data_IF_037018226200
#
_entry.id   IF_037018226200
#
_cell.length_a   1.000
_cell.length_b   1.000
_cell.length_c   1.000
_cell.angle_alpha   90.00
_cell.angle_beta   90.00
_cell.angle_gamma   90.00
#
_symmetry.space_group_name_H-M   'P 1'
#
loop_
_entity.id
_entity.type
_entity.pdbx_description
1 polymer ?
#
# COMPACT_ATOMS: atom_id res chain seq x y z
N UNK A 1 35.42 1.57 -58.28
CA UNK A 1 34.90 2.39 -57.33
C UNK A 1 33.87 2.66 -57.27
N UNK A 2 32.73 2.36 -56.17
CA UNK A 2 31.33 2.31 -56.15
C UNK A 2 31.25 1.68 -54.53
N UNK A 3 30.38 2.96 -54.32
CA UNK A 3 29.49 2.55 -53.02
C UNK A 3 29.94 2.20 -51.40
N UNK A 4 30.83 3.15 -51.43
CA UNK A 4 31.33 2.84 -49.71
C UNK A 4 29.95 4.28 -48.84
N UNK A 5 29.75 5.32 -49.59
CA UNK A 5 28.39 6.16 -48.78
C UNK A 5 27.30 5.70 -48.62
N UNK A 6 26.76 4.83 -48.94
CA UNK A 6 25.14 4.15 -48.57
C UNK A 6 24.97 3.88 -47.36
N UNK A 7 26.23 3.16 -46.55
CA UNK A 7 26.15 2.98 -44.98
C UNK A 7 25.72 3.39 -44.16
N UNK A 8 26.21 4.79 -44.24
CA UNK A 8 26.42 5.79 -43.36
C UNK A 8 24.96 6.48 -42.79
N UNK A 9 24.04 6.22 -43.97
CA UNK A 9 22.54 7.07 -43.98
C UNK A 9 20.92 6.14 -43.35
N UNK A 10 21.60 5.05 -43.45
CA UNK A 10 20.73 3.39 -43.08
C UNK A 10 20.40 3.75 -41.38
N UNK A 11 21.69 4.73 -40.09
CA UNK A 11 21.13 4.93 -38.95
C UNK A 11 20.23 5.59 -38.86
N UNK A 12 19.87 6.75 -38.93
CA UNK A 12 18.93 7.79 -38.51
C UNK A 12 17.68 7.44 -39.36
N UNK A 13 16.93 6.71 -39.88
CA UNK A 13 15.73 6.13 -40.54
C UNK A 13 15.09 5.23 -39.77
N UNK A 14 16.40 4.45 -38.94
CA UNK A 14 15.16 3.54 -37.76
C UNK A 14 15.04 4.09 -36.49
N UNK A 15 15.23 5.14 -36.12
CA UNK A 15 14.45 6.12 -35.17
C UNK A 15 13.10 6.94 -35.47
N UNK A 16 12.68 6.98 -36.77
CA UNK A 16 11.69 7.31 -37.45
C UNK A 16 10.74 6.65 -37.69
N UNK A 17 10.92 5.31 -37.03
CA UNK A 17 9.86 4.34 -37.15
C UNK A 17 8.79 4.30 -36.14
N UNK A 18 7.49 3.87 -36.16
CA UNK A 18 6.85 3.49 -35.01
C UNK A 18 7.48 2.57 -34.02
N UNK A 19 8.22 1.51 -34.49
CA UNK A 19 9.00 0.79 -33.53
C UNK A 19 10.06 1.52 -33.09
N UNK A 20 11.11 2.00 -33.86
CA UNK A 20 12.07 2.86 -33.24
C UNK A 20 11.47 3.98 -32.20
N UNK A 21 10.55 4.42 -32.41
CA UNK A 21 9.90 5.59 -31.09
C UNK A 21 9.46 4.44 -29.75
N UNK A 22 8.50 3.58 -30.50
CA UNK A 22 8.68 2.70 -28.91
C UNK A 22 9.62 1.92 -28.35
N UNK A 23 10.69 1.83 -29.40
CA UNK A 23 12.05 1.14 -28.58
C UNK A 23 12.67 1.97 -27.52
N UNK A 24 12.95 3.09 -28.33
CA UNK A 24 13.89 4.39 -27.79
C UNK A 24 12.22 5.13 -26.30
N UNK A 25 11.02 4.74 -26.13
CA UNK A 25 10.09 5.40 -25.17
C UNK A 25 10.31 4.12 -24.04
N UNK A 26 10.33 2.69 -24.51
CA UNK A 26 11.09 1.71 -23.41
C UNK A 26 11.95 1.56 -22.66
N UNK A 27 13.49 2.40 -23.16
CA UNK A 27 14.41 2.52 -23.00
C UNK A 27 14.55 3.95 -21.94
N UNK A 28 13.47 4.77 -22.65
CA UNK A 28 13.83 6.14 -21.47
C UNK A 28 12.91 5.43 -19.92
N UNK A 29 11.67 4.98 -20.43
CA UNK A 29 11.13 4.34 -19.21
C UNK A 29 11.91 3.76 -18.46
N UNK A 30 13.01 2.53 -19.15
CA UNK A 30 13.52 1.77 -17.98
C UNK A 30 15.05 2.59 -17.04
N UNK A 31 15.34 3.45 -17.92
CA UNK A 31 16.75 4.74 -17.19
C UNK A 31 15.22 5.53 -15.95
N UNK A 32 14.35 5.86 -16.76
CA UNK A 32 13.64 6.93 -14.93
C UNK A 32 13.46 5.92 -14.06
N UNK A 33 12.87 4.59 -14.41
CA UNK A 33 12.64 4.03 -13.03
C UNK A 33 13.81 3.71 -13.01
N UNK A 34 14.59 2.97 -13.10
CA UNK A 34 16.13 2.50 -12.29
C UNK A 34 17.05 3.56 -11.41
N UNK A 35 16.46 5.20 -12.11
CA UNK A 35 17.45 6.25 -11.48
C UNK A 35 16.15 6.88 -10.41
N UNK A 36 14.90 6.32 -10.29
CA UNK A 36 14.25 6.71 -9.78
C UNK A 36 14.49 5.76 -8.23
N UNK A 37 14.52 4.80 -8.93
CA UNK A 37 15.02 3.59 -7.50
C UNK A 37 16.08 3.77 -7.03
N UNK A 38 17.09 4.02 -7.69
CA UNK A 38 18.49 4.31 -7.03
C UNK A 38 18.63 6.02 -6.21
N UNK A 39 17.72 7.13 -6.56
CA UNK A 39 17.45 7.86 -5.81
C UNK A 39 16.89 7.65 -4.20
N UNK A 40 15.53 7.09 -4.56
CA UNK A 40 15.22 6.78 -3.29
C UNK A 40 15.70 5.34 -1.79
N UNK A 41 16.88 4.61 -2.79
CA UNK A 41 17.53 4.54 -2.29
C UNK A 41 18.33 4.98 -1.04
N UNK A 42 19.07 5.91 -1.72
CA UNK A 42 20.24 7.34 -1.36
C UNK A 42 19.26 7.81 -0.73
N UNK A 43 17.99 8.48 -0.64
CA UNK A 43 17.07 9.05 0.08
C UNK A 43 16.87 10.22 -0.81
N UNK A 44 17.33 10.63 -2.07
CA UNK A 44 16.79 11.55 -3.05
C UNK A 44 15.27 11.54 -3.14
N UNK A 45 13.91 11.75 -2.24
CA UNK A 45 13.27 11.38 -2.56
C UNK A 45 12.45 12.51 -3.48
N UNK A 46 12.52 13.61 -3.43
CA UNK A 46 12.45 14.29 -4.15
C UNK A 46 12.54 13.94 -6.12
N UNK A 47 13.38 13.54 -6.13
CA UNK A 47 14.00 13.47 -7.74
C UNK A 47 13.83 12.05 -7.72
N UNK A 48 13.57 10.88 -6.82
CA UNK A 48 12.76 9.74 -7.36
C UNK A 48 11.42 10.01 -7.55
N UNK A 49 10.79 11.12 -6.49
CA UNK A 49 9.37 10.81 -7.00
C UNK A 49 9.12 11.77 -8.87
N UNK A 50 10.22 12.52 -9.25
CA UNK A 50 10.51 13.18 -10.38
C UNK A 50 10.64 12.22 -11.58
N UNK A 51 11.65 11.48 -10.96
CA UNK A 51 11.84 10.20 -12.03
C UNK A 51 10.98 9.05 -12.26
N UNK A 52 9.94 8.77 -11.22
CA UNK A 52 9.12 7.75 -11.41
C UNK A 52 7.71 8.07 -11.90
N UNK A 53 7.38 9.44 -11.48
CA UNK A 53 6.19 10.17 -12.44
C UNK A 53 6.78 10.28 -14.16
N UNK A 54 8.22 11.00 -14.43
CA UNK A 54 8.15 11.28 -15.55
C UNK A 54 8.08 9.57 -16.52
N UNK A 55 8.64 8.69 -15.73
CA UNK A 55 8.68 7.15 -16.13
C UNK A 55 6.83 6.87 -16.35
N UNK A 56 6.06 7.17 -15.88
CA UNK A 56 4.90 6.87 -15.64
C UNK A 56 3.73 7.90 -16.90
N UNK A 57 4.31 8.73 -17.08
CA UNK A 57 3.97 9.74 -18.23
C UNK A 57 3.98 8.92 -19.88
N UNK A 58 5.32 7.94 -19.90
CA UNK A 58 5.76 7.01 -20.77
C UNK A 58 4.80 6.01 -20.72
N UNK A 59 5.29 5.37 -19.89
CA UNK A 59 4.22 3.83 -19.93
C UNK A 59 3.73 3.52 -18.36
N UNK A 60 2.77 3.07 -18.29
CA UNK A 60 1.93 3.02 -17.27
C UNK A 60 2.74 1.10 -16.95
N UNK A 61 3.04 1.89 -15.25
CA UNK A 61 3.53 0.42 -14.88
C UNK A 61 3.50 -0.26 -13.29
N UNK A 62 2.57 -0.99 -13.13
CA UNK A 62 2.14 -1.37 -11.32
C UNK A 62 3.32 -1.15 -10.37
N UNK A 63 4.78 -1.66 -10.87
CA UNK A 63 5.50 -1.41 -10.37
C UNK A 63 6.24 -0.02 -9.79
N UNK A 64 6.53 0.65 -10.73
CA UNK A 64 6.90 2.12 -10.62
C UNK A 64 5.51 2.62 -10.15
N UNK A 65 4.55 2.58 -9.71
CA UNK A 65 3.64 2.85 -9.42
C UNK A 65 3.61 2.62 -7.60
N UNK A 66 3.86 1.60 -7.46
CA UNK A 66 4.38 0.90 -6.00
C UNK A 66 5.68 1.58 -5.45
N UNK A 67 6.88 1.88 -6.44
CA UNK A 67 7.76 2.80 -5.88
C UNK A 67 7.15 4.10 -5.48
N UNK A 68 6.89 5.09 -6.47
CA UNK A 68 6.24 6.67 -6.79
C UNK A 68 5.04 6.47 -5.26
N UNK A 69 4.44 5.62 -4.55
CA UNK A 69 3.46 5.72 -3.41
C UNK A 69 4.31 5.36 -2.30
N UNK A 70 5.36 4.88 -2.09
CA UNK A 70 6.59 4.79 -1.27
C UNK A 70 7.46 6.02 -1.27
N UNK A 71 7.55 6.54 -2.28
CA UNK A 71 8.16 8.04 -2.10
C UNK A 71 7.02 9.16 -1.93
N UNK A 72 6.38 9.20 -2.05
CA UNK A 72 5.29 9.94 -1.85
C UNK A 72 4.94 10.08 -0.53
N UNK A 73 4.53 8.44 0.22
CA UNK A 73 4.48 8.63 1.66
C UNK A 73 6.12 8.63 2.43
N UNK A 74 7.19 8.90 1.87
CA UNK A 74 8.32 9.41 2.60
C UNK A 74 8.74 11.05 2.51
N UNK A 75 7.53 11.43 1.60
CA UNK A 75 7.84 12.89 1.26
C UNK A 75 6.71 13.53 2.26
N UNK A 76 5.95 12.95 2.32
CA UNK A 76 4.54 13.29 3.65
C UNK A 76 3.53 13.45 2.35
N UNK A 77 3.44 13.13 1.35
CA UNK A 77 2.33 13.82 -0.01
C UNK A 77 1.57 12.50 0.14
N UNK A 78 0.60 12.66 1.22
CA UNK A 78 -0.10 11.43 1.44
C UNK A 78 -1.58 11.40 0.60
N UNK A 79 -2.21 12.22 -0.11
CA UNK A 79 -3.20 13.28 -0.92
C UNK A 79 -2.18 12.72 -2.32
N UNK A 80 -1.40 12.05 -2.87
CA UNK A 80 -0.85 11.89 -3.96
C UNK A 80 -0.55 10.73 -4.08
N UNK A 81 -0.34 9.67 -2.69
CA UNK A 81 -0.05 8.72 -2.90
C UNK A 81 -1.36 7.68 -2.89
N UNK A 82 -2.37 8.40 -2.31
CA UNK A 82 -3.85 8.04 -2.35
C UNK A 82 -4.41 7.84 -3.60
N UNK A 83 -4.01 8.87 -4.56
CA UNK A 83 -4.50 9.45 -6.31
C UNK A 83 -3.49 8.48 -7.08
N UNK A 84 -1.92 7.88 -6.55
CA UNK A 84 -1.64 6.63 -7.12
C UNK A 84 -1.63 5.41 -6.78
N UNK A 85 -2.43 5.15 -5.55
CA UNK A 85 -2.83 3.42 -4.93
C UNK A 85 -4.81 3.86 -5.48
N UNK A 86 -5.35 4.71 -6.06
CA UNK A 86 -6.63 4.66 -6.68
C UNK A 86 -6.52 4.21 -7.96
N UNK A 87 -5.56 4.60 -8.76
CA UNK A 87 -5.03 4.25 -10.28
C UNK A 87 -4.96 2.62 -10.37
N UNK A 88 -4.02 2.12 -9.44
CA UNK A 88 -3.47 0.99 -8.77
C UNK A 88 -4.25 -0.10 -8.70
N UNK A 89 -4.97 0.51 -7.80
CA UNK A 89 -6.94 -0.18 -7.79
C UNK A 89 -7.68 -0.47 -8.93
N UNK A 90 -8.16 0.53 -9.67
CA UNK A 90 -8.52 0.29 -11.09
C UNK A 90 -7.69 -0.76 -12.19
N UNK A 91 -6.42 -0.93 -11.94
CA UNK A 91 -5.36 -1.50 -12.83
C UNK A 91 -5.81 -3.33 -12.64
N UNK A 92 -5.80 -3.53 -11.19
CA UNK A 92 -5.83 -4.50 -10.08
C UNK A 92 -6.94 -4.62 -8.89
N UNK A 93 -8.15 -4.95 -9.37
CA UNK A 93 -8.88 -4.64 -8.35
C UNK A 93 -9.25 -5.78 -7.09
N UNK A 94 -8.23 -6.69 -7.44
CA UNK A 94 -8.03 -7.25 -6.74
C UNK A 94 -6.86 -8.03 -6.15
N UNK A 95 -6.10 -7.12 -6.32
CA UNK A 95 -4.70 -7.32 -5.31
C UNK A 95 -4.43 -6.70 -4.10
N UNK A 96 -4.78 -7.45 -3.65
CA UNK A 96 -4.98 -7.08 -1.41
C UNK A 96 -3.93 -6.67 -1.08
N UNK A 97 -2.82 -6.46 -1.56
CA UNK A 97 -1.93 -5.73 -0.78
C UNK A 97 -2.18 -4.49 -1.48
N UNK A 98 -2.38 -4.18 -2.48
CA UNK A 98 -2.60 -2.20 -3.25
C UNK A 98 -3.77 -2.15 -1.63
N UNK A 99 -4.92 -2.84 -2.12
CA UNK A 99 -5.88 -2.68 -0.98
C UNK A 99 -5.59 -2.04 -0.03
N UNK A 100 -5.01 -2.92 0.86
CA UNK A 100 -4.22 -2.70 2.54
C UNK A 100 -3.35 -1.50 2.96
N UNK A 101 -2.75 -1.21 1.67
CA UNK A 101 -1.88 -0.22 1.15
C UNK A 101 -2.93 0.76 1.00
N UNK A 102 -3.46 0.80 0.58
CA UNK A 102 -4.43 2.59 0.63
C UNK A 102 -5.63 1.95 1.76
N UNK A 103 -5.75 1.30 2.41
CA UNK A 103 -6.49 1.66 3.81
C UNK A 103 -5.65 2.14 4.77
N UNK A 104 -4.08 1.66 4.93
CA UNK A 104 -3.17 2.75 5.55
C UNK A 104 -3.16 4.41 5.19
N UNK A 105 -3.20 4.21 3.89
CA UNK A 105 -2.81 5.45 3.63
C UNK A 105 -4.11 6.42 4.08
N UNK A 106 -5.60 5.69 4.12
CA UNK A 106 -7.19 6.33 4.14
C UNK A 106 -7.15 6.32 5.42
N UNK A 107 -6.56 5.84 6.71
CA UNK A 107 -6.22 6.11 8.35
C UNK A 107 -5.65 7.49 8.13
N UNK A 108 -4.62 7.74 7.46
CA UNK A 108 -3.57 8.72 7.65
C UNK A 108 -4.38 10.31 7.20
N UNK A 109 -5.42 10.16 6.64
CA UNK A 109 -6.58 10.47 5.72
C UNK A 109 -7.79 11.06 6.86
N UNK A 110 -8.16 10.10 7.67
CA UNK A 110 -9.48 9.94 8.45
C UNK A 110 -10.64 9.95 7.64
N UNK A 111 -10.52 8.94 6.36
CA UNK A 111 -11.35 8.59 5.65
C UNK A 111 -12.11 7.00 6.06
N UNK A 112 -12.48 7.04 7.12
CA UNK A 112 -12.79 5.56 7.38
C UNK A 112 -14.23 4.82 6.51
N UNK A 113 -14.86 5.82 6.48
CA UNK A 113 -15.93 4.91 5.10
C UNK A 113 -15.34 4.15 3.95
N UNK A 114 -14.14 4.71 3.79
CA UNK A 114 -13.29 4.26 2.60
C UNK A 114 -12.58 2.95 2.95
N UNK A 115 -12.05 3.07 4.03
CA UNK A 115 -11.09 1.86 5.16
C UNK A 115 -12.10 0.98 4.92
N UNK A 116 -13.12 1.22 5.94
CA UNK A 116 -14.30 -0.02 5.81
C UNK A 116 -14.60 -0.39 4.19
N UNK A 117 -15.01 -0.10 3.07
CA UNK A 117 -15.32 -0.36 2.34
C UNK A 117 -13.90 -1.53 1.56
N UNK A 118 -12.87 -0.72 1.66
CA UNK A 118 -11.68 -1.38 1.39
C UNK A 118 -11.45 -2.59 1.87
N UNK A 119 -11.82 -2.53 3.62
CA UNK A 119 -11.60 -4.07 4.14
C UNK A 119 -12.45 -5.23 3.91
N UNK A 120 -13.85 -4.65 3.35
CA UNK A 120 -14.67 -5.24 3.00
C UNK A 120 -14.49 -5.75 2.07
N UNK A 121 -14.11 -5.25 0.90
CA UNK A 121 -13.31 -5.70 -0.52
C UNK A 121 -12.10 -7.11 -0.18
N UNK A 122 -11.23 -6.60 0.62
CA UNK A 122 -10.61 -7.69 0.85
C UNK A 122 -10.60 -8.60 1.63
N UNK A 123 -11.87 -8.88 2.53
CA UNK A 123 -12.51 -9.97 3.13
C UNK A 123 -12.94 -10.85 2.09
N UNK A 124 -13.76 -10.02 1.28
CA UNK A 124 -14.45 -10.53 0.03
C UNK A 124 -13.42 -12.08 -0.59
N UNK A 125 -12.39 -11.00 -0.99
CA UNK A 125 -11.33 -11.99 -1.52
C UNK A 125 -10.62 -13.19 -0.91
N UNK A 126 -10.11 -12.86 0.13
CA UNK A 126 -9.87 -13.60 1.33
C UNK A 126 -10.15 -13.60 2.33
N UNK A 127 -11.37 -14.56 3.56
CA UNK A 127 -12.22 -14.56 4.42
C UNK A 127 -11.32 -14.60 5.40
N UNK A 128 -9.85 -15.26 5.38
CA UNK A 128 -9.29 -15.62 6.39
C UNK A 128 -7.76 -14.44 6.80
N UNK A 129 -8.27 -13.33 6.26
CA UNK A 129 -7.23 -12.09 6.49
C UNK A 129 -7.53 -11.24 7.75
N UNK A 130 -7.34 -11.49 8.47
CA UNK A 130 -7.28 -10.88 9.93
C UNK A 130 -6.95 -9.49 10.13
N UNK A 131 -5.79 -9.25 9.33
CA UNK A 131 -5.58 -7.55 9.26
C UNK A 131 -6.82 -7.10 8.73
N UNK A 132 -7.54 -7.38 7.72
CA UNK A 132 -8.23 -6.63 7.33
C UNK A 132 -9.89 -6.51 8.60
N UNK A 133 -9.88 -7.80 9.17
CA UNK A 133 -11.12 -7.50 10.29
C UNK A 133 -10.48 -6.86 11.18
N UNK A 134 -9.27 -6.88 11.93
CA UNK A 134 -8.76 -5.66 12.44
C UNK A 134 -8.67 -4.50 11.84
N UNK A 135 -8.17 -3.96 10.98
CA UNK A 135 -7.98 -2.37 10.94
C UNK A 135 -9.81 -2.06 10.25
N UNK A 136 -10.81 -2.81 9.56
CA UNK A 136 -12.05 -2.65 9.68
C UNK A 136 -12.64 -2.24 11.40
N UNK A 137 -12.35 -2.60 12.03
CA UNK A 137 -13.12 -3.22 13.57
C UNK A 137 -12.00 -1.46 14.57
N UNK A 138 -10.74 -1.20 13.81
CA UNK A 138 -10.26 0.17 13.30
C UNK A 138 -10.79 1.49 14.04
N UNK A 139 -11.15 1.13 12.22
CA UNK A 139 -12.23 2.17 11.34
C UNK A 139 -13.62 2.64 12.30
N UNK A 140 -14.76 1.27 12.48
CA UNK A 140 -15.70 0.96 13.03
C UNK A 140 -15.59 2.12 14.72
N UNK A 141 -14.45 1.16 14.99
CA UNK A 141 -14.40 2.41 16.66
C UNK A 141 -14.17 3.96 16.90
N UNK A 142 -13.37 3.98 15.21
CA UNK A 142 -13.16 5.72 15.33
C UNK A 142 -14.71 6.21 15.24
N UNK A 143 -15.54 5.72 13.79
CA UNK A 143 -17.11 6.55 14.13
C UNK A 143 -17.98 6.16 14.66
N UNK A 144 -17.39 5.38 16.23
CA UNK A 144 -18.81 4.85 17.35
C UNK A 144 -19.44 3.58 16.70
N UNK A 145 -19.68 2.73 15.81
CA UNK A 145 -19.53 1.57 15.73
C UNK A 145 -18.60 0.94 16.96
N UNK A 146 -19.00 0.60 18.30
CA UNK A 146 -18.42 0.13 19.13
C UNK A 146 -19.02 -1.79 18.95
N UNK A 147 -20.03 -2.04 18.63
CA UNK A 147 -20.36 -3.49 18.55
C UNK A 147 -20.16 -3.72 17.73
N UNK A 148 -19.92 -3.07 16.25
CA UNK A 148 -19.25 -3.86 15.01
C UNK A 148 -17.86 -4.01 15.21
N UNK A 149 -16.97 -3.20 15.66
CA UNK A 149 -15.37 -3.40 16.46
C UNK A 149 -15.53 -4.36 17.14
N UNK A 150 -16.12 -5.01 18.11
CA UNK A 150 -15.81 -5.95 18.80
C UNK A 150 -15.89 -7.09 17.93
N UNK A 151 -17.58 -7.41 17.29
CA UNK A 151 -17.54 -8.21 16.12
C UNK A 151 -16.51 -8.32 15.27
N UNK A 152 -16.08 -7.55 14.86
CA UNK A 152 -14.77 -8.04 13.77
C UNK A 152 -13.36 -7.77 14.58
N UNK A 153 -12.90 -7.54 15.66
CA UNK A 153 -11.84 -8.36 16.19
C UNK A 153 -11.97 -9.29 16.79
N UNK A 154 -13.17 -9.75 17.26
CA UNK A 154 -13.57 -11.57 17.54
C UNK A 154 -13.18 -12.59 16.30
N UNK A 155 -13.90 -11.92 15.23
CA UNK A 155 -12.83 -12.77 13.83
C UNK A 155 -11.45 -12.65 13.59
N UNK A 156 -10.89 -11.15 13.77
CA UNK A 156 -9.50 -11.44 13.78
C UNK A 156 -8.87 -12.23 14.52
N UNK A 157 -9.22 -12.32 15.92
CA UNK A 157 -8.62 -12.72 17.03
C UNK A 157 -8.66 -14.87 16.65
N UNK A 158 -10.18 -14.85 15.94
CA UNK A 158 -10.49 -16.73 15.82
C UNK A 158 -9.48 -16.50 14.60
N UNK A 159 -9.26 -16.19 13.58
CA UNK A 159 -8.20 -16.11 12.56
C UNK A 159 -6.85 -16.13 12.78
N UNK A 160 -6.42 -15.33 13.53
CA UNK A 160 -5.24 -15.59 13.97
C UNK A 160 -5.40 -15.10 16.13
N UNK A 161 -5.18 -16.40 16.67
CA UNK A 161 -5.12 -16.27 18.29
C UNK A 161 -4.12 -15.86 19.01
N UNK A 162 -2.93 -15.62 18.23
CA UNK A 162 -1.60 -14.63 18.81
C UNK A 162 -1.58 -13.32 18.48
N UNK A 163 -2.61 -12.66 18.36
CA UNK A 163 -2.87 -11.59 17.45
C UNK A 163 -2.85 -10.49 18.61
N UNK A 164 -2.08 -10.14 19.28
CA UNK A 164 -2.03 -9.17 20.44
C UNK A 164 -2.73 -8.12 20.65
N UNK A 165 -2.46 -6.98 19.37
CA UNK A 165 -3.15 -5.72 18.82
C UNK A 165 -4.50 -6.03 18.72
N UNK A 166 -5.34 -7.15 18.39
CA UNK A 166 -6.37 -7.24 18.29
C UNK A 166 -7.11 -7.43 19.77
N UNK A 167 -6.50 -8.32 20.46
CA UNK A 167 -7.04 -7.92 22.10
C UNK A 167 -7.06 -7.10 23.03
N UNK A 168 -5.97 -6.64 22.64
CA UNK A 168 -5.47 -4.66 23.33
C UNK A 168 -6.76 -2.99 22.81
N UNK A 169 -6.99 -3.81 21.61
CA UNK A 169 -8.21 -2.68 20.79
C UNK A 169 -9.62 -3.69 21.37
N UNK A 170 -9.96 -4.60 21.59
CA UNK A 170 -11.01 -5.38 21.81
C UNK A 170 -11.45 -4.67 23.70
N UNK A 171 -10.08 -5.14 24.34
CA UNK A 171 -10.41 -4.47 25.73
C UNK A 171 -10.65 -2.90 26.01
N UNK A 172 -9.68 -2.26 24.91
CA UNK A 172 -9.59 -0.76 25.10
C UNK A 172 -11.44 -0.52 24.31
N UNK A 173 -12.19 -1.28 23.60
CA UNK A 173 -13.61 -0.79 23.15
C UNK A 173 -14.55 -1.26 23.71
N UNK A 174 -14.22 -2.52 25.22
CA UNK A 174 -15.16 -2.79 25.77
C UNK A 174 -14.56 -1.81 27.30
N UNK A 175 -13.68 -1.51 27.37
CA UNK A 175 -13.30 -0.46 28.62
C UNK A 175 -14.78 0.94 28.42
N UNK A 176 -14.32 1.15 27.54
CA UNK A 176 -14.70 2.40 26.88
C UNK A 176 -16.42 2.57 26.86
N UNK A 177 -17.14 0.67 26.53
CA UNK A 177 -18.54 0.47 26.77
C UNK A 177 -18.60 0.37 28.40
N UNK A 178 -17.67 0.94 29.39
CA UNK A 178 -17.63 0.71 30.66
C UNK A 178 -18.18 -1.52 30.98
N UNK A 179 -17.40 -1.98 30.23
CA UNK A 179 -17.98 -3.96 29.99
C UNK A 179 -16.29 -4.08 30.60
N UNK A 180 -15.52 -3.75 32.11
CA UNK A 180 -14.39 -3.83 32.38
C UNK A 180 -13.91 -5.28 32.82
N UNK A 181 -15.55 -6.33 33.55
CA UNK A 181 -15.22 -7.47 33.47
C UNK A 181 -14.95 -8.37 32.18
N UNK A 182 -15.56 -7.88 30.75
CA UNK A 182 -15.75 -8.29 30.07
C UNK A 182 -14.24 -8.40 29.03
N UNK A 183 -13.14 -7.13 29.71
CA UNK A 183 -11.95 -6.73 29.15
C UNK A 183 -11.08 -7.55 29.60
N UNK A 184 -11.54 -8.25 30.55
CA UNK A 184 -9.93 -8.36 32.11
C UNK A 184 -9.82 -9.98 30.98
N UNK A 185 -10.08 -11.23 30.24
CA UNK A 185 -9.91 -11.87 29.93
C UNK A 185 -8.71 -11.72 28.19
N UNK A 186 -9.09 -10.30 28.12
CA UNK A 186 -7.92 -9.85 26.08
C UNK A 186 -6.88 -8.99 27.13
N UNK A 187 -7.10 -8.41 28.18
CA UNK A 187 -5.83 -8.21 29.04
C UNK A 187 -4.56 -9.25 29.38
N UNK A 188 -5.45 -10.16 30.25
CA UNK A 188 -4.75 -11.09 30.24
C UNK A 188 -3.91 -12.02 28.94
N UNK A 189 -4.80 -12.23 28.08
CA UNK A 189 -4.41 -12.34 26.68
C UNK A 189 -2.93 -11.75 26.12
N UNK A 190 -3.57 -10.54 26.00
CA UNK A 190 -2.41 -9.68 25.64
C UNK A 190 -1.08 -9.78 26.08
N UNK A 191 -1.30 -9.91 28.01
CA UNK A 191 0.07 -9.82 28.63
C UNK A 191 1.31 -11.56 28.40
N UNK A 192 -0.07 -12.14 28.46
CA UNK A 192 0.34 -13.44 28.02
C UNK A 192 1.59 -13.68 26.42
N UNK A 193 0.89 -12.70 25.66
CA UNK A 193 1.34 -12.81 24.48
C UNK A 193 2.56 -12.33 24.38
N UNK A 194 3.10 -10.78 25.72
CA UNK A 194 4.06 -10.11 25.55
C UNK A 194 5.29 -11.09 25.47
N UNK A 195 6.50 -10.12 24.81
CA UNK A 195 7.78 -11.22 24.95
C UNK A 195 8.02 -10.84 26.77
N UNK A 196 8.27 -11.75 27.05
CA UNK A 196 9.17 -11.43 28.67
C UNK A 196 10.68 -10.48 27.80
N UNK A 197 10.28 -9.39 28.89
CA UNK A 197 11.48 -8.05 29.06
C UNK A 197 12.79 -9.04 29.65
N UNK A 198 13.58 -9.49 29.23
CA UNK A 198 14.73 -10.29 29.87
C UNK A 198 15.27 -9.25 30.69
N UNK A 199 15.11 -9.10 31.85
CA UNK A 199 15.68 -8.33 32.98
C UNK A 199 17.36 -8.62 32.85
N UNK A 200 17.89 -7.90 31.82
CA UNK A 200 19.46 -7.86 32.33
C UNK A 200 19.69 -7.08 33.58
#
# INVERSE_FOLDING_TARGET
MGNFFTSLFSSSKSEDTAEGKAKNDQKNFDILKYDGIRAQKIGQVAYAIKCFTEALNIQEDFETMNHLVSAYSMANQTEKALETLNRMVEMEPEHIQTLLTRVSVLFMLDKEAEVIADCLRVIELDESNHLAWFLMAKAKRTTGDQLGAIGDLTKAIALKDDFTDAYLLRAEVLLAMKQGQEALPDIEKAISLAPEEETT
#
